data_IF_228589700220
#
_entry.id   IF_228589700220
#
_cell.length_a   1.000
_cell.length_b   1.000
_cell.length_c   1.000
_cell.angle_alpha   90.00
_cell.angle_beta   90.00
_cell.angle_gamma   90.00
#
_symmetry.space_group_name_H-M   'P 1'
#
loop_
_entity.id
_entity.type
_entity.pdbx_description
1 polymer ?
#
# COMPACT_ATOMS: atom_id res chain seq x y z
N UNK A 1 -78.91 32.12 -17.80
CA UNK A 1 -78.44 31.33 -18.66
C UNK A 1 -77.78 30.09 -18.19
N UNK A 2 -78.33 28.92 -18.64
CA UNK A 2 -78.04 27.77 -18.51
C UNK A 2 -77.35 26.59 -17.38
N UNK A 3 -78.71 25.91 -17.51
CA UNK A 3 -78.27 24.69 -16.51
C UNK A 3 -77.25 23.33 -17.75
N UNK A 4 -76.38 23.81 -17.51
CA UNK A 4 -75.21 23.34 -18.43
C UNK A 4 -75.01 21.94 -17.29
N UNK A 5 -75.33 20.69 -18.03
CA UNK A 5 -75.02 19.69 -16.98
C UNK A 5 -73.14 19.33 -17.74
N UNK A 6 -72.33 18.71 -17.30
CA UNK A 6 -71.32 18.66 -17.62
C UNK A 6 -71.17 16.69 -17.11
N UNK A 7 -70.76 16.04 -18.60
CA UNK A 7 -70.78 14.31 -18.50
C UNK A 7 -69.83 13.95 -18.53
N UNK A 8 -69.45 12.69 -17.75
CA UNK A 8 -67.74 12.19 -17.34
C UNK A 8 -67.59 11.47 -18.59
N UNK A 9 -66.36 12.08 -19.66
CA UNK A 9 -65.76 10.97 -20.63
C UNK A 9 -65.90 9.72 -20.69
N UNK A 10 -65.41 9.40 -19.45
CA UNK A 10 -65.16 8.04 -18.58
C UNK A 10 -66.49 6.74 -18.01
N UNK A 11 -67.77 7.33 -17.68
CA UNK A 11 -68.62 7.12 -17.50
C UNK A 11 -70.11 7.33 -17.71
N UNK A 12 -70.07 8.46 -18.39
CA UNK A 12 -71.47 8.72 -19.04
C UNK A 12 -72.27 9.35 -18.17
N UNK A 13 -72.16 9.68 -17.07
CA UNK A 13 -72.70 10.09 -16.48
C UNK A 13 -73.00 11.79 -16.05
N UNK A 14 -74.30 12.24 -15.98
CA UNK A 14 -74.17 13.88 -16.05
C UNK A 14 -74.16 14.21 -14.62
N UNK A 15 -73.32 15.05 -14.47
CA UNK A 15 -73.80 15.64 -12.69
C UNK A 15 -74.55 17.34 -13.22
N UNK A 16 -75.13 17.52 -12.23
CA UNK A 16 -75.47 19.11 -12.30
C UNK A 16 -74.54 19.68 -11.72
N UNK A 17 -74.40 21.61 -12.14
CA UNK A 17 -73.39 22.18 -11.77
C UNK A 17 -73.91 23.00 -10.88
N UNK A 18 -73.78 22.92 -9.27
CA UNK A 18 -74.19 23.94 -7.68
C UNK A 18 -73.51 25.07 -7.99
N UNK A 19 -73.63 26.54 -8.08
CA UNK A 19 -73.24 27.07 -7.64
C UNK A 19 -73.88 27.89 -6.03
N UNK A 20 -72.16 27.33 -5.52
CA UNK A 20 -72.18 27.83 -3.97
C UNK A 20 -72.06 29.57 -4.17
N UNK A 21 -73.30 30.18 -3.51
CA UNK A 21 -73.45 31.38 -3.02
C UNK A 21 -72.33 31.52 -2.39
N UNK A 22 -71.89 32.74 -2.38
CA UNK A 22 -71.09 33.91 -1.53
C UNK A 22 -70.95 34.12 -0.27
N UNK A 23 -70.68 33.45 0.87
CA UNK A 23 -71.15 33.84 2.30
C UNK A 23 -69.89 35.45 2.35
N UNK A 24 -71.05 36.11 2.76
CA UNK A 24 -70.57 37.19 3.32
C UNK A 24 -69.84 37.72 4.25
N UNK A 25 -69.19 38.55 5.12
CA UNK A 25 -68.75 39.02 5.83
C UNK A 25 -69.28 38.96 7.48
N UNK A 26 -68.76 38.43 8.18
CA UNK A 26 -69.61 38.13 9.74
C UNK A 26 -67.99 38.68 10.22
N UNK A 27 -67.70 39.56 11.62
CA UNK A 27 -67.03 40.40 11.82
C UNK A 27 -65.62 40.29 12.88
N UNK A 28 -64.58 41.38 13.00
CA UNK A 28 -63.47 41.40 13.42
C UNK A 28 -63.57 40.98 14.87
N UNK A 29 -63.02 39.72 15.02
CA UNK A 29 -62.76 39.71 16.68
C UNK A 29 -61.25 39.98 16.98
N UNK A 30 -61.36 40.95 18.07
CA UNK A 30 -60.09 41.47 18.44
C UNK A 30 -60.03 40.12 19.14
N UNK A 31 -58.52 39.72 19.22
CA UNK A 31 -58.00 39.18 20.54
C UNK A 31 -56.92 40.08 21.27
N UNK A 32 -57.29 40.65 22.53
CA UNK A 32 -56.12 41.24 23.46
C UNK A 32 -54.86 40.21 23.79
N UNK A 33 -54.02 41.73 23.61
CA UNK A 33 -52.78 40.59 24.29
C UNK A 33 -52.47 40.50 25.21
N UNK A 34 -52.43 39.32 26.15
CA UNK A 34 -51.81 38.75 27.35
C UNK A 34 -50.50 37.94 27.35
N UNK A 35 -49.81 39.10 28.33
CA UNK A 35 -48.19 38.73 28.70
C UNK A 35 -47.81 36.85 29.11
N UNK A 36 -47.35 36.32 29.20
CA UNK A 36 -47.18 34.82 28.87
C UNK A 36 -47.08 34.09 30.69
N UNK A 37 -47.65 33.56 30.70
CA UNK A 37 -46.86 32.26 32.18
C UNK A 37 -47.61 30.67 31.72
N UNK A 38 -47.06 29.49 32.74
CA UNK A 38 -45.97 28.94 32.46
C UNK A 38 -46.27 27.43 31.89
N UNK A 39 -45.18 27.03 30.79
CA UNK A 39 -44.91 25.47 30.95
C UNK A 39 -45.74 24.30 31.19
N UNK A 40 -46.71 23.96 30.16
CA UNK A 40 -47.06 22.64 30.12
C UNK A 40 -46.11 21.94 28.47
N UNK A 41 -45.16 21.18 28.48
CA UNK A 41 -44.54 20.96 27.11
C UNK A 41 -45.09 20.08 26.11
N UNK A 42 -45.73 20.36 24.65
CA UNK A 42 -45.96 19.52 24.07
C UNK A 42 -44.95 18.87 23.22
N UNK A 43 -44.88 17.61 23.05
CA UNK A 43 -43.97 16.69 22.23
C UNK A 43 -43.49 17.01 20.93
N UNK A 44 -42.52 18.21 20.66
CA UNK A 44 -41.92 18.52 20.11
C UNK A 44 -40.91 17.20 19.08
N UNK A 45 -41.31 16.62 17.95
CA UNK A 45 -40.54 15.75 17.36
C UNK A 45 -39.63 16.76 16.83
N UNK A 46 -38.22 16.27 16.77
CA UNK A 46 -37.10 17.08 16.61
C UNK A 46 -37.07 17.81 14.70
N UNK A 47 -37.10 18.99 14.92
CA UNK A 47 -36.85 19.48 13.89
C UNK A 47 -35.42 19.41 13.25
N UNK A 48 -35.31 18.54 12.38
CA UNK A 48 -34.09 18.22 11.74
C UNK A 48 -33.86 19.55 10.51
N UNK A 49 -32.99 20.05 11.07
CA UNK A 49 -32.32 21.18 10.36
C UNK A 49 -31.52 20.26 9.02
N UNK A 50 -32.38 20.49 7.93
CA UNK A 50 -32.06 19.83 6.55
C UNK A 50 -32.35 21.27 5.96
N UNK A 51 -30.99 22.05 5.45
CA UNK A 51 -31.04 22.78 4.28
C UNK A 51 -31.83 22.45 3.16
N UNK A 52 -32.96 23.49 3.27
CA UNK A 52 -34.13 22.95 2.20
C UNK A 52 -33.70 22.97 0.72
N UNK A 53 -33.88 21.24 0.31
CA UNK A 53 -33.47 20.94 -0.58
C UNK A 53 -34.72 21.07 -1.92
N UNK A 54 -34.24 22.28 -2.87
CA UNK A 54 -35.44 22.20 -3.32
C UNK A 54 -34.87 22.48 -4.85
N UNK A 55 -35.69 21.41 -5.65
CA UNK A 55 -35.36 21.41 -6.91
C UNK A 55 -36.40 22.74 -7.80
N UNK A 56 -36.13 23.05 -8.84
CA UNK A 56 -36.88 23.98 -9.81
C UNK A 56 -38.13 22.50 -10.42
N UNK A 57 -39.61 23.39 -10.98
CA UNK A 57 -40.15 23.06 -11.78
C UNK A 57 -39.63 23.11 -13.28
N UNK A 58 -39.70 21.90 -14.38
CA UNK A 58 -39.39 22.11 -15.42
C UNK A 58 -40.25 23.01 -15.95
N UNK A 59 -41.57 23.09 -16.28
CA UNK A 59 -42.49 23.89 -16.74
C UNK A 59 -42.80 25.23 -16.47
N UNK A 60 -43.30 25.48 -14.95
CA UNK A 60 -43.55 26.99 -14.19
C UNK A 60 -42.59 27.40 -13.67
N UNK A 61 -40.95 26.83 -13.73
CA UNK A 61 -39.70 27.55 -13.18
C UNK A 61 -39.78 27.98 -11.36
N UNK A 62 -41.22 27.52 -10.48
CA UNK A 62 -41.28 27.58 -9.22
C UNK A 62 -40.38 26.82 -8.50
N UNK A 63 -39.80 27.05 -7.72
CA UNK A 63 -39.12 26.50 -6.74
C UNK A 63 -40.20 25.58 -5.67
N UNK A 64 -39.95 24.16 -5.80
CA UNK A 64 -40.49 22.86 -5.60
C UNK A 64 -39.41 22.35 -3.77
N UNK A 65 -40.20 21.53 -3.34
CA UNK A 65 -39.50 20.34 -2.56
C UNK A 65 -38.62 19.25 -3.50
N UNK A 66 -37.73 19.16 -3.06
CA UNK A 66 -36.93 18.00 -4.19
C UNK A 66 -37.59 16.56 -3.96
N UNK A 67 -38.62 16.20 -3.62
CA UNK A 67 -39.58 14.98 -3.54
C UNK A 67 -40.81 14.89 -3.75
N UNK A 68 -41.15 16.40 -4.32
CA UNK A 68 -42.48 17.18 -4.44
C UNK A 68 -42.78 16.23 -5.78
N UNK A 69 -43.41 15.36 -5.74
CA UNK A 69 -44.01 14.58 -7.75
C UNK A 69 -44.99 15.08 -8.15
N UNK A 70 -45.75 16.06 -7.35
CA UNK A 70 -46.52 17.26 -8.34
C UNK A 70 -46.59 18.92 -7.77
N UNK A 71 -46.00 19.69 -8.76
CA UNK A 71 -45.92 21.08 -8.84
C UNK A 71 -46.98 21.36 -8.21
N UNK A 72 -46.81 21.88 -6.62
CA UNK A 72 -47.91 23.13 -6.11
C UNK A 72 -48.36 24.12 -7.02
N UNK A 73 -47.64 24.84 -7.47
CA UNK A 73 -48.39 26.20 -8.48
C UNK A 73 -48.85 25.76 -10.02
N UNK A 74 -48.47 24.75 -10.71
CA UNK A 74 -48.74 24.47 -12.14
C UNK A 74 -49.31 23.03 -12.19
N UNK A 75 -49.39 22.30 -11.38
CA UNK A 75 -49.91 20.75 -11.40
C UNK A 75 -49.15 19.80 -12.21
N UNK A 76 -48.12 20.34 -13.02
CA UNK A 76 -47.29 19.28 -13.67
C UNK A 76 -46.64 18.42 -12.54
N UNK A 77 -46.46 17.08 -13.21
CA UNK A 77 -46.18 15.74 -12.70
C UNK A 77 -44.63 16.05 -12.72
N UNK A 78 -43.62 16.29 -11.73
CA UNK A 78 -42.20 16.44 -11.51
C UNK A 78 -41.71 15.02 -11.60
N UNK A 79 -40.88 14.51 -12.12
CA UNK A 79 -40.26 13.28 -12.16
C UNK A 79 -39.60 13.51 -10.52
N UNK A 80 -39.23 11.97 -9.91
CA UNK A 80 -38.58 11.93 -8.57
C UNK A 80 -37.04 12.42 -8.88
N UNK A 81 -35.99 12.70 -7.96
CA UNK A 81 -34.73 12.89 -8.26
C UNK A 81 -34.25 11.75 -9.06
N UNK A 82 -33.32 12.13 -10.31
CA UNK A 82 -32.06 10.81 -10.97
C UNK A 82 -31.37 10.37 -10.25
N UNK A 83 -30.95 10.43 -8.80
CA UNK A 83 -30.44 9.43 -7.97
C UNK A 83 -30.54 8.48 -7.24
N UNK A 84 -31.76 8.09 -7.75
CA UNK A 84 -32.32 6.46 -7.08
C UNK A 84 -31.18 5.41 -7.41
N UNK A 85 -30.44 5.11 -6.27
CA UNK A 85 -29.86 3.63 -6.33
C UNK A 85 -30.29 2.72 -6.18
N UNK A 86 -30.83 1.75 -7.69
CA UNK A 86 -30.95 0.66 -7.49
C UNK A 86 -30.42 -0.40 -6.20
N UNK A 87 -30.99 -0.75 -5.28
CA UNK A 87 -30.62 -1.37 -3.99
C UNK A 87 -30.42 -3.09 -4.64
N UNK A 88 -30.78 -3.83 -5.02
CA UNK A 88 -30.90 -5.12 -5.87
C UNK A 88 -29.38 -4.78 -6.64
N UNK A 89 -28.90 -3.75 -7.03
CA UNK A 89 -27.43 -3.77 -8.08
C UNK A 89 -26.45 -2.85 -6.69
N UNK A 90 -26.72 -2.26 -5.95
CA UNK A 90 -25.89 -1.93 -4.95
C UNK A 90 -25.87 -3.37 -4.30
N UNK A 91 -26.51 -4.02 -3.62
CA UNK A 91 -25.99 -5.71 -2.60
C UNK A 91 -25.04 -6.26 -3.81
N UNK A 92 -25.49 -6.82 -5.31
CA UNK A 92 -24.74 -7.46 -5.97
C UNK A 92 -23.18 -7.24 -6.34
N UNK A 93 -23.49 -5.53 -6.49
CA UNK A 93 -21.84 -4.95 -6.50
C UNK A 93 -20.80 -4.81 -5.49
N UNK A 94 -21.25 -4.51 -3.79
CA UNK A 94 -21.27 -4.80 -2.68
C UNK A 94 -20.90 -6.50 -2.28
N UNK A 95 -21.36 -7.18 -2.73
CA UNK A 95 -21.37 -8.80 -2.52
C UNK A 95 -19.87 -9.28 -3.27
N UNK A 96 -19.74 -8.94 -4.42
CA UNK A 96 -18.59 -9.62 -5.88
C UNK A 96 -17.46 -8.50 -6.00
N UNK A 97 -18.33 -7.07 -5.68
CA UNK A 97 -16.94 -6.12 -6.07
C UNK A 97 -16.55 -5.32 -4.42
N UNK A 98 -17.39 -6.06 -3.69
CA UNK A 98 -16.88 -5.21 -2.41
C UNK A 98 -15.35 -5.00 -2.01
N UNK A 99 -14.95 -6.31 -2.36
CA UNK A 99 -13.09 -6.27 -1.52
C UNK A 99 -12.57 -5.32 -2.84
N UNK A 100 -12.98 -4.95 -3.58
CA UNK A 100 -12.27 -3.74 -4.89
C UNK A 100 -12.86 -2.34 -4.89
N UNK A 101 -13.76 -2.14 -3.99
CA UNK A 101 -14.07 -0.95 -3.41
C UNK A 101 -15.65 -0.55 -4.67
N UNK A 102 -15.80 -1.43 -5.18
CA UNK A 102 -16.86 -1.00 -6.20
C UNK A 102 -18.30 -0.26 -6.01
N UNK A 103 -18.30 -0.78 -4.74
CA UNK A 103 -19.87 -0.29 -4.08
C UNK A 103 -19.75 1.43 -3.93
N UNK A 104 -18.89 1.63 -3.25
CA UNK A 104 -17.94 3.10 -3.14
C UNK A 104 -18.07 3.82 -4.44
N UNK A 105 -17.60 3.04 -6.10
CA UNK A 105 -17.33 3.85 -7.03
C UNK A 105 -19.37 4.10 -7.20
N UNK A 106 -20.04 2.79 -7.84
CA UNK A 106 -21.49 3.04 -7.58
C UNK A 106 -22.56 3.75 -6.69
N UNK A 107 -21.78 4.32 -5.77
CA UNK A 107 -22.71 5.34 -4.54
C UNK A 107 -22.03 6.75 -4.94
N UNK A 108 -21.18 6.97 -6.27
CA UNK A 108 -20.21 7.76 -6.16
C UNK A 108 -19.41 8.77 -5.84
N UNK A 109 -18.98 8.06 -4.30
CA UNK A 109 -18.01 8.15 -3.14
C UNK A 109 -16.39 7.77 -4.12
N UNK A 110 -15.85 8.16 -5.10
CA UNK A 110 -14.65 7.80 -6.01
C UNK A 110 -13.40 7.58 -5.33
N UNK A 111 -13.59 8.50 -4.24
CA UNK A 111 -11.94 8.50 -3.16
C UNK A 111 -12.12 7.03 -2.69
N UNK A 112 -13.43 7.04 -1.66
CA UNK A 112 -13.36 5.79 -1.04
C UNK A 112 -13.03 4.57 -1.75
N UNK A 113 -13.33 4.76 -3.40
CA UNK A 113 -13.46 3.80 -3.59
C UNK A 113 -11.55 3.25 -4.06
N UNK A 114 -11.19 4.60 -4.74
CA UNK A 114 -9.71 4.18 -5.11
C UNK A 114 -9.13 3.98 -4.08
N UNK A 115 -9.34 4.18 -2.59
CA UNK A 115 -8.70 3.60 -1.45
C UNK A 115 -9.18 2.37 -1.09
N UNK A 116 -10.03 1.27 -1.16
CA UNK A 116 -10.32 0.05 -1.19
C UNK A 116 -9.65 -0.46 -2.46
N UNK A 117 -9.53 -0.04 -3.64
CA UNK A 117 -8.70 -0.69 -4.70
C UNK A 117 -7.10 -0.68 -4.47
N UNK A 118 -6.78 0.17 -3.68
CA UNK A 118 -4.71 0.20 -3.26
C UNK A 118 -5.03 -0.48 -2.11
N UNK A 119 -6.06 -0.73 -1.37
CA UNK A 119 -5.78 -1.82 -0.30
C UNK A 119 -6.45 -3.45 -0.36
N UNK A 120 -7.13 -3.59 -1.50
CA UNK A 120 -7.53 -4.70 -1.97
C UNK A 120 -6.48 -6.01 -1.34
N UNK A 121 -5.46 -5.54 -1.25
CA UNK A 121 -4.45 -7.18 -1.53
C UNK A 121 -4.31 -7.29 -0.06
N UNK A 122 -4.63 -6.76 0.96
CA UNK A 122 -4.94 -6.75 2.72
C UNK A 122 -6.20 -7.33 3.14
N UNK A 123 -7.09 -8.14 2.37
CA UNK A 123 -8.10 -8.67 2.16
C UNK A 123 -9.09 -7.58 3.53
N UNK A 124 -8.62 -7.02 4.05
CA UNK A 124 -9.17 -5.58 4.98
C UNK A 124 -10.37 -5.25 4.26
N UNK A 125 -10.20 -4.62 2.90
CA UNK A 125 -11.49 -3.95 1.97
C UNK A 125 -12.42 -5.11 1.85
N UNK A 126 -12.28 -6.16 1.57
CA UNK A 126 -13.35 -7.40 1.82
C UNK A 126 -14.19 -7.68 2.50
N UNK A 127 -13.07 -7.84 3.82
CA UNK A 127 -14.02 -7.95 5.02
C UNK A 127 -15.05 -6.65 5.98
N UNK A 128 -14.50 -5.22 5.09
CA UNK A 128 -15.39 -4.39 5.73
C UNK A 128 -16.59 -4.27 4.85
N UNK A 129 -16.16 -4.52 3.25
CA UNK A 129 -17.25 -4.64 2.08
C UNK A 129 -18.48 -5.42 2.44
N UNK A 130 -17.95 -6.85 3.58
CA UNK A 130 -18.74 -8.23 3.71
C UNK A 130 -19.83 -7.37 4.90
N UNK A 131 -19.23 -6.87 5.70
CA UNK A 131 -19.99 -5.67 6.82
C UNK A 131 -21.35 -4.79 6.10
N UNK A 132 -20.48 -4.30 5.41
CA UNK A 132 -21.46 -3.07 5.19
C UNK A 132 -22.58 -3.86 4.11
N UNK A 133 -21.83 -4.95 3.30
CA UNK A 133 -23.13 -5.45 2.74
C UNK A 133 -24.47 -5.91 3.43
N UNK A 134 -23.90 -6.87 4.71
CA UNK A 134 -25.03 -6.76 5.98
C UNK A 134 -25.83 -5.48 6.22
N UNK A 135 -25.32 -4.61 6.27
CA UNK A 135 -25.95 -3.03 6.83
C UNK A 135 -27.18 -3.03 5.67
N UNK A 136 -26.46 -2.86 4.97
CA UNK A 136 -27.06 -2.83 3.50
C UNK A 136 -28.28 -3.09 3.53
N UNK A 137 -27.83 -4.60 3.43
CA UNK A 137 -29.29 -5.80 3.41
C UNK A 137 -30.47 -5.08 4.02
N UNK A 138 -30.11 -4.97 5.43
CA UNK A 138 -30.80 -4.43 6.24
C UNK A 138 -31.88 -3.36 6.63
N UNK A 139 -31.00 -2.64 5.19
CA UNK A 139 -31.89 -0.97 5.13
C UNK A 139 -32.88 -1.55 4.06
N UNK A 140 -34.54 -0.38 4.38
CA UNK A 140 -34.93 -0.03 3.57
C UNK A 140 -34.44 0.83 2.47
N UNK A 141 -35.11 0.40 1.13
CA UNK A 141 -35.08 1.39 -0.18
C UNK A 141 -35.04 2.69 0.36
N UNK A 142 -36.42 3.45 0.87
CA UNK A 142 -36.33 4.35 1.27
C UNK A 142 -35.53 5.41 2.11
N UNK A 143 -34.87 4.27 3.39
CA UNK A 143 -34.00 5.08 3.91
C UNK A 143 -32.42 4.82 3.34
N UNK A 144 -32.58 4.17 2.37
CA UNK A 144 -31.38 4.20 1.64
C UNK A 144 -31.18 5.56 0.63
N UNK A 145 -32.03 5.86 0.08
CA UNK A 145 -31.94 7.46 -0.41
C UNK A 145 -32.63 8.82 0.42
N UNK A 146 -32.98 8.23 1.94
CA UNK A 146 -32.76 9.35 2.52
C UNK A 146 -31.73 10.04 3.27
N UNK A 147 -30.72 8.97 3.55
CA UNK A 147 -29.89 8.69 4.80
C UNK A 147 -28.49 8.41 3.94
N UNK A 148 -27.88 9.54 3.38
CA UNK A 148 -26.08 9.40 3.33
C UNK A 148 -25.86 10.59 3.90
N UNK A 149 -25.20 10.17 4.96
CA UNK A 149 -24.35 11.17 5.69
C UNK A 149 -23.05 10.79 4.92
N UNK A 150 -22.31 11.82 5.11
CA UNK A 150 -20.87 11.92 4.65
C UNK A 150 -20.49 11.10 6.26
N UNK A 151 -19.47 9.96 5.85
CA UNK A 151 -18.66 9.56 6.98
C UNK A 151 -17.47 10.34 6.79
N UNK A 152 -16.83 11.30 7.91
CA UNK A 152 -15.82 11.63 8.14
C UNK A 152 -14.38 11.23 8.10
N UNK A 153 -14.23 11.52 6.60
CA UNK A 153 -12.76 10.54 6.43
C UNK A 153 -11.61 10.84 6.91
N UNK A 154 -11.13 11.89 7.55
CA UNK A 154 -10.09 11.97 8.22
C UNK A 154 -10.02 11.55 9.32
N UNK A 155 -11.14 10.53 10.16
CA UNK A 155 -10.88 9.85 11.31
C UNK A 155 -10.49 8.44 10.83
N UNK A 156 -10.99 7.73 9.77
CA UNK A 156 -10.86 6.19 9.15
C UNK A 156 -9.34 6.36 8.08
N UNK A 157 -8.64 7.51 8.01
CA UNK A 157 -7.47 7.88 7.54
C UNK A 157 -6.87 7.51 8.54
N UNK A 158 -6.60 7.76 9.82
CA UNK A 158 -5.72 8.06 10.87
C UNK A 158 -6.00 6.05 11.51
N UNK A 159 -6.92 5.53 11.80
CA UNK A 159 -7.40 4.27 12.39
C UNK A 159 -6.89 3.17 11.15
N UNK A 160 -6.86 3.63 9.88
CA UNK A 160 -6.45 2.40 8.76
C UNK A 160 -4.53 2.89 8.78
N UNK A 161 -4.43 3.50 8.08
CA UNK A 161 -3.45 4.35 7.28
C UNK A 161 -2.10 4.26 8.30
N UNK A 162 -2.45 4.32 9.34
CA UNK A 162 -1.22 4.82 10.26
C UNK A 162 -1.18 3.00 10.83
N UNK A 163 -1.76 2.50 11.22
CA UNK A 163 -1.01 0.52 11.51
C UNK A 163 -0.73 0.03 9.83
N UNK A 164 -1.44 0.41 8.88
CA UNK A 164 -0.80 -0.45 7.36
C UNK A 164 0.34 0.36 7.16
N UNK A 165 0.88 1.35 7.28
CA UNK A 165 2.27 2.42 7.15
C UNK A 165 2.86 1.88 8.62
N UNK A 166 3.05 1.50 9.82
CA UNK A 166 3.60 0.62 11.15
C UNK A 166 3.66 -0.79 10.45
N UNK A 167 3.01 -1.60 9.85
CA UNK A 167 3.29 -3.10 9.59
C UNK A 167 3.88 -3.22 8.27
N UNK A 168 3.64 -2.83 7.20
CA UNK A 168 4.85 -2.23 6.25
C UNK A 168 6.48 -2.13 6.61
N UNK A 169 6.53 -1.03 8.19
CA UNK A 169 7.93 -0.49 7.69
C UNK A 169 8.40 -1.13 9.05
N UNK A 170 7.48 -2.52 9.55
CA UNK A 170 8.01 -3.53 10.52
C UNK A 170 8.17 -4.90 9.60
N UNK A 171 7.98 -4.97 8.44
CA UNK A 171 7.82 -6.23 7.82
C UNK A 171 9.50 -6.21 6.87
N UNK A 172 9.68 -4.65 6.28
CA UNK A 172 10.49 -4.24 5.89
C UNK A 172 11.90 -4.04 7.40
N UNK A 173 11.82 -3.98 8.34
CA UNK A 173 13.29 -3.91 8.98
C UNK A 173 12.97 -5.67 9.30
N UNK A 174 11.84 -6.19 9.35
CA UNK A 174 12.26 -7.83 9.94
C UNK A 174 13.18 -8.04 8.49
N UNK A 175 12.87 -8.29 7.11
CA UNK A 175 13.08 -8.98 6.18
C UNK A 175 15.02 -8.00 6.47
N UNK A 176 15.39 -6.96 6.23
CA UNK A 176 16.56 -6.14 6.56
C UNK A 176 17.51 -6.76 7.72
N UNK A 177 16.81 -7.26 8.71
CA UNK A 177 17.28 -7.30 9.76
C UNK A 177 18.05 -9.11 9.41
N UNK A 178 17.03 -9.85 8.44
CA UNK A 178 17.27 -11.22 7.76
C UNK A 178 18.70 -10.98 6.40
N UNK A 179 18.37 -10.32 6.28
CA UNK A 179 19.55 -10.49 5.14
C UNK A 179 20.86 -9.57 4.68
N UNK A 180 20.99 -8.69 5.61
CA UNK A 180 21.96 -7.78 6.34
C UNK A 180 23.21 -8.82 6.83
N UNK A 181 22.76 -9.35 7.48
CA UNK A 181 23.75 -10.99 7.52
C UNK A 181 24.20 -11.40 6.76
N UNK A 182 23.73 -12.13 5.93
CA UNK A 182 24.12 -13.04 4.89
C UNK A 182 24.21 -12.35 3.96
N UNK A 183 24.52 -11.09 3.42
CA UNK A 183 24.73 -10.27 2.47
C UNK A 183 26.44 -9.60 3.33
N UNK A 184 26.53 -9.71 4.43
CA UNK A 184 27.97 -9.77 4.77
C UNK A 184 28.89 -10.77 4.51
N UNK A 185 28.00 -11.80 5.22
CA UNK A 185 29.17 -12.81 5.11
C UNK A 185 29.12 -13.17 3.27
N UNK A 186 28.21 -13.35 2.44
CA UNK A 186 28.65 -13.33 1.01
C UNK A 186 29.50 -12.71 0.41
N UNK A 187 29.58 -11.49 1.26
CA UNK A 187 30.71 -10.33 0.43
C UNK A 187 31.91 -10.68 0.96
N UNK A 188 32.08 -11.65 1.91
CA UNK A 188 33.05 -11.98 2.75
C UNK A 188 33.98 -13.38 1.73
N UNK A 189 33.38 -14.18 1.41
CA UNK A 189 33.25 -14.92 1.06
C UNK A 189 33.91 -15.39 -0.56
N UNK A 190 33.43 -13.91 -1.32
CA UNK A 190 33.65 -13.43 -2.30
C UNK A 190 35.27 -13.04 -2.54
N UNK A 191 35.54 -11.86 -1.80
CA UNK A 191 36.83 -11.72 -1.15
C UNK A 191 37.65 -12.94 -1.15
N UNK A 192 37.32 -13.74 -0.12
CA UNK A 192 38.36 -15.31 0.22
C UNK A 192 38.48 -16.14 -1.30
N UNK A 193 37.59 -15.99 -2.11
CA UNK A 193 37.46 -16.34 -3.80
C UNK A 193 38.51 -15.44 -4.46
N UNK A 194 38.08 -14.18 -4.22
CA UNK A 194 39.97 -13.31 -5.01
C UNK A 194 40.98 -14.20 -4.41
N UNK A 195 41.85 -14.44 -3.01
CA UNK A 195 42.56 -15.06 -2.62
C UNK A 195 43.16 -15.88 -2.78
N UNK A 196 41.79 -16.95 -3.25
CA UNK A 196 42.42 -18.48 -3.75
C UNK A 196 42.37 -18.50 -5.00
N UNK A 197 41.86 -17.72 -5.84
CA UNK A 197 42.13 -17.23 -7.57
C UNK A 197 43.32 -16.83 -7.85
N UNK A 198 43.91 -16.05 -6.75
CA UNK A 198 45.17 -15.61 -7.48
C UNK A 198 46.18 -16.18 -6.95
N UNK A 199 46.06 -17.22 -5.51
CA UNK A 199 47.28 -18.35 -5.50
C UNK A 199 47.15 -19.43 -6.34
N UNK A 200 45.94 -19.85 -6.96
CA UNK A 200 46.04 -20.34 -8.31
C UNK A 200 46.79 -20.02 -9.32
N UNK A 201 46.21 -18.80 -9.63
CA UNK A 201 46.58 -18.15 -11.05
C UNK A 201 49.05 -18.38 -10.62
N UNK A 202 49.28 -18.00 -9.56
CA UNK A 202 50.32 -17.60 -9.09
C UNK A 202 51.12 -18.97 -9.24
N UNK A 203 50.50 -20.35 -8.33
CA UNK A 203 50.72 -21.17 -9.05
C UNK A 203 51.11 -22.24 -10.35
N UNK A 204 50.19 -21.95 -11.18
CA UNK A 204 50.11 -22.04 -12.49
C UNK A 204 51.76 -21.26 -13.27
N UNK A 205 51.56 -19.82 -12.73
CA UNK A 205 53.21 -19.25 -13.13
C UNK A 205 54.46 -20.06 -12.83
N UNK A 206 54.36 -20.09 -11.32
CA UNK A 206 55.62 -20.96 -10.82
C UNK A 206 55.39 -22.42 -11.50
N UNK A 207 54.65 -23.40 -11.75
CA UNK A 207 54.83 -24.40 -12.25
C UNK A 207 55.88 -24.15 -13.52
N UNK A 208 54.72 -22.97 -14.71
CA UNK A 208 55.24 -22.79 -15.96
C UNK A 208 57.18 -22.35 -15.97
N UNK A 209 57.47 -21.03 -14.70
CA UNK A 209 58.96 -20.97 -14.53
C UNK A 209 59.89 -21.82 -14.37
N UNK A 210 59.42 -23.14 -13.37
CA UNK A 210 60.22 -24.30 -13.00
C UNK A 210 60.33 -25.03 -14.45
N UNK A 211 58.99 -24.98 -15.07
CA UNK A 211 59.25 -26.62 -16.51
C UNK A 211 59.82 -25.41 -17.44
N UNK A 212 60.13 -24.52 -17.61
CA UNK A 212 61.15 -23.57 -18.45
C UNK A 212 62.60 -24.00 -17.77
N UNK A 213 62.62 -23.45 -17.22
CA UNK A 213 64.18 -23.50 -15.96
C UNK A 213 64.72 -24.62 -15.29
N UNK A 214 63.90 -25.62 -15.21
CA UNK A 214 64.17 -26.64 -14.11
C UNK A 214 64.66 -26.57 -12.69
N UNK A 215 64.34 -25.15 -12.15
CA UNK A 215 65.01 -24.37 -11.26
C UNK A 215 63.77 -23.64 -10.44
N UNK A 216 63.78 -23.71 -9.20
CA UNK A 216 62.81 -22.63 -8.44
C UNK A 216 63.29 -20.99 -8.54
N UNK A 217 61.89 -20.19 -9.00
CA UNK A 217 62.58 -18.97 -8.56
C UNK A 217 63.29 -18.37 -7.11
N UNK A 218 64.17 -17.40 -7.46
CA UNK A 218 65.13 -17.30 -5.85
C UNK A 218 65.10 -15.80 -5.98
N UNK A 219 64.34 -14.65 -6.30
CA UNK A 219 63.92 -13.71 -6.21
C UNK A 219 62.79 -13.28 -7.03
N UNK A 220 62.47 -11.83 -6.37
CA UNK A 220 61.39 -10.98 -6.94
C UNK A 220 61.35 -10.70 -8.48
N UNK A 221 62.23 -10.37 -9.00
CA UNK A 221 62.68 -10.29 -10.58
C UNK A 221 62.31 -11.39 -11.71
N UNK A 222 62.54 -12.45 -10.87
CA UNK A 222 62.12 -13.66 -11.97
C UNK A 222 60.34 -14.48 -11.77
N UNK A 223 59.73 -14.23 -10.80
CA UNK A 223 58.40 -14.22 -10.13
C UNK A 223 58.03 -13.27 -9.71
N UNK A 224 56.83 -12.55 -10.56
CA UNK A 224 55.90 -11.48 -10.35
C UNK A 224 54.41 -11.34 -10.28
N UNK A 225 54.02 -12.31 -9.57
CA UNK A 225 52.51 -13.08 -9.68
C UNK A 225 51.76 -11.76 -9.22
N UNK A 226 50.89 -11.69 -10.03
CA UNK A 226 49.57 -10.65 -10.59
C UNK A 226 48.51 -10.97 -8.89
N UNK A 227 48.52 -9.91 -8.48
CA UNK A 227 47.59 -9.89 -7.23
C UNK A 227 46.49 -8.74 -7.49
N UNK A 228 45.20 -9.51 -7.34
CA UNK A 228 43.81 -8.46 -7.19
C UNK A 228 43.96 -7.55 -5.76
N UNK A 229 43.37 -5.68 -6.26
CA UNK A 229 43.77 -5.30 -5.26
C UNK A 229 42.82 -5.50 -3.39
N UNK A 230 43.72 -5.46 -2.90
CA UNK A 230 43.48 -6.12 -0.82
C UNK A 230 43.77 -7.30 -0.53
N UNK A 231 44.60 -8.42 -1.98
CA UNK A 231 45.05 -9.57 -1.84
C UNK A 231 46.21 -9.39 -1.55
N UNK A 232 46.73 -10.36 0.01
CA UNK A 232 48.45 -10.27 0.18
C UNK A 232 48.94 -12.22 -0.98
N UNK A 233 50.10 -11.97 -1.30
CA UNK A 233 50.18 -13.57 -1.55
C UNK A 233 51.94 -13.14 -1.38
N UNK A 234 52.36 -14.90 -0.69
CA UNK A 234 53.33 -14.65 -0.29
C UNK A 234 54.28 -16.09 -0.98
N UNK A 235 55.46 -16.35 -1.71
CA UNK A 235 56.12 -17.00 -2.33
C UNK A 235 56.51 -17.22 -0.71
N UNK A 236 57.10 -18.88 -0.36
CA UNK A 236 57.89 -19.36 0.73
C UNK A 236 58.22 -20.36 0.16
N UNK A 237 60.04 -20.69 -0.32
CA UNK A 237 61.02 -21.30 -0.79
C UNK A 237 61.74 -22.41 0.60
N UNK A 238 61.10 -23.91 0.40
CA UNK A 238 61.13 -24.54 1.80
C UNK A 238 62.37 -25.26 1.37
N UNK A 239 62.55 -25.85 0.43
CA UNK A 239 64.15 -26.53 -0.06
C UNK A 239 64.48 -26.24 -1.63
N UNK A 240 65.12 -26.75 -2.29
CA UNK A 240 65.71 -26.62 -3.46
C UNK A 240 64.67 -27.16 -4.73
N UNK A 241 63.38 -27.90 -4.44
CA UNK A 241 62.87 -28.35 -4.99
C UNK A 241 61.34 -28.23 -4.13
N UNK A 242 61.18 -27.03 -3.34
CA UNK A 242 59.95 -27.33 -2.58
C UNK A 242 59.77 -25.76 -2.61
N UNK A 243 58.06 -25.72 -2.69
CA UNK A 243 57.49 -23.67 -2.18
C UNK A 243 56.38 -24.58 -1.88
N UNK A 244 55.92 -22.98 -0.97
CA UNK A 244 54.93 -22.96 -0.16
C UNK A 244 54.11 -21.45 -0.54
N UNK A 245 53.08 -21.66 -0.75
CA UNK A 245 52.57 -20.78 -1.40
C UNK A 245 50.96 -20.16 -0.79
N UNK A 246 50.99 -19.08 0.14
CA UNK A 246 50.40 -17.92 1.28
C UNK A 246 49.40 -17.24 0.80
N UNK A 247 48.26 -17.21 0.78
CA UNK A 247 47.21 -16.18 0.30
C UNK A 247 46.30 -15.83 0.99
N UNK A 248 45.84 -14.53 1.34
CA UNK A 248 44.79 -14.10 2.10
C UNK A 248 43.96 -12.75 1.27
N UNK A 249 43.05 -12.50 1.77
CA UNK A 249 42.31 -11.14 1.24
C UNK A 249 42.12 -10.36 2.76
N UNK A 250 42.46 -9.03 2.50
CA UNK A 250 42.20 -7.89 3.99
C UNK A 250 41.42 -8.00 4.19
N UNK A 251 40.12 -7.77 3.38
CA UNK A 251 38.57 -7.83 3.55
C UNK A 251 38.19 -9.60 4.06
N UNK A 252 38.97 -10.48 3.34
CA UNK A 252 38.39 -11.77 3.59
C UNK A 252 38.30 -12.28 5.11
N UNK A 253 37.83 -13.50 5.37
CA UNK A 253 38.47 -14.16 6.62
C UNK A 253 39.10 -15.13 6.81
N UNK A 254 39.29 -16.17 6.07
CA UNK A 254 40.43 -17.25 5.00
C UNK A 254 41.76 -16.89 4.57
N UNK A 255 42.85 -17.51 4.85
CA UNK A 255 43.69 -17.69 4.28
C UNK A 255 43.94 -18.80 3.37
N UNK A 256 44.55 -19.54 2.14
CA UNK A 256 44.57 -20.37 1.23
C UNK A 256 46.55 -20.58 1.40
N UNK A 257 46.62 -21.92 1.67
CA UNK A 257 47.82 -22.58 1.61
C UNK A 257 47.82 -23.68 0.55
N UNK A 258 48.99 -23.76 -0.04
CA UNK A 258 49.33 -24.62 -1.03
C UNK A 258 50.73 -25.03 -0.93
N UNK A 259 50.55 -26.44 -0.85
CA UNK A 259 52.39 -26.94 -0.62
C UNK A 259 52.38 -28.25 -1.57
N UNK A 260 53.30 -28.20 -1.98
CA UNK A 260 53.66 -29.73 -3.24
C UNK A 260 53.49 -30.98 -2.36
N UNK A 261 53.59 -30.84 -0.67
CA UNK A 261 53.30 -31.99 -0.41
C UNK A 261 52.00 -32.54 -0.21
N UNK A 262 51.05 -31.58 -0.70
CA UNK A 262 49.32 -31.76 -0.74
C UNK A 262 48.93 -30.97 -1.33
N UNK A 263 48.13 -31.78 -2.71
CA UNK A 263 47.92 -31.30 -4.03
C UNK A 263 46.64 -30.29 -4.10
N UNK A 264 45.79 -30.49 -2.90
CA UNK A 264 44.68 -29.96 -2.54
C UNK A 264 45.33 -28.49 -1.73
N UNK A 265 44.13 -27.42 -1.71
CA UNK A 265 44.38 -26.08 -1.08
C UNK A 265 44.13 -26.21 0.04
N UNK A 266 44.59 -26.21 1.26
CA UNK A 266 44.12 -26.34 2.33
C UNK A 266 43.58 -24.44 2.90
N UNK A 267 42.58 -24.60 3.57
CA UNK A 267 41.84 -23.46 3.76
C UNK A 267 42.24 -23.15 5.44
N UNK A 268 42.56 -21.75 5.89
CA UNK A 268 42.67 -21.81 7.61
C UNK A 268 42.52 -20.40 7.57
N UNK A 269 42.30 -20.35 9.14
CA UNK A 269 41.44 -18.84 9.56
C UNK A 269 42.17 -17.97 9.38
N UNK A 270 42.27 -16.93 8.85
CA UNK A 270 43.39 -15.94 8.35
C UNK A 270 43.63 -15.33 9.52
N UNK A 271 43.00 -15.13 10.63
CA UNK A 271 44.10 -14.68 12.01
C UNK A 271 45.08 -15.19 12.71
N UNK A 272 45.31 -17.02 12.14
CA UNK A 272 45.91 -18.13 12.80
C UNK A 272 47.47 -17.52 11.79
N UNK A 273 46.91 -17.84 10.71
CA UNK A 273 48.30 -17.41 9.71
C UNK A 273 49.14 -16.24 9.81
N UNK A 274 48.16 -15.18 10.03
CA UNK A 274 48.93 -13.73 10.05
C UNK A 274 49.15 -13.59 11.18
N UNK A 275 48.98 -14.40 12.51
CA UNK A 275 50.08 -14.23 13.79
C UNK A 275 51.21 -14.94 13.43
N UNK A 276 51.48 -16.21 12.75
CA UNK A 276 52.34 -16.78 12.14
C UNK A 276 53.43 -16.31 11.52
N UNK A 277 52.87 -15.48 10.15
CA UNK A 277 53.32 -14.97 9.29
C UNK A 277 54.33 -13.69 9.89
N UNK A 278 53.28 -13.07 10.48
CA UNK A 278 54.22 -11.70 11.75
C UNK A 278 54.99 -12.19 12.74
N UNK A 279 55.39 -13.55 13.21
CA UNK A 279 56.47 -13.72 14.28
C UNK A 279 57.38 -14.03 12.89
N UNK A 280 57.38 -14.46 11.69
CA UNK A 280 58.23 -15.22 10.93
C UNK A 280 58.95 -13.67 10.06
N UNK A 281 58.23 -13.40 9.21
CA UNK A 281 58.52 -12.39 8.34
C UNK A 281 58.21 -10.59 9.16
N UNK A 282 57.56 -10.60 10.02
CA UNK A 282 57.66 -9.44 10.99
C UNK A 282 56.43 -8.46 10.32
N UNK A 283 55.12 -8.04 10.70
CA UNK A 283 54.44 -7.33 10.63
C UNK A 283 53.91 -6.22 9.26
N UNK A 284 55.22 -5.31 8.80
CA UNK A 284 55.40 -4.69 7.77
C UNK A 284 54.58 -5.08 6.41
N UNK A 285 54.85 -6.99 6.37
CA UNK A 285 54.45 -6.96 5.11
C UNK A 285 53.00 -7.76 5.28
N UNK A 286 52.34 -7.34 5.63
CA UNK A 286 51.12 -7.38 5.87
C UNK A 286 50.03 -6.67 4.68
N UNK A 287 50.70 -5.83 3.75
CA UNK A 287 49.83 -5.01 3.17
C UNK A 287 49.68 -5.52 1.93
N UNK A 288 48.67 -5.18 0.50
CA UNK A 288 48.36 -5.66 -0.39
C UNK A 288 49.26 -6.19 -1.18
N UNK A 289 49.53 -6.74 -1.91
CA UNK A 289 50.66 -6.80 -2.74
C UNK A 289 51.46 -8.93 -3.09
N UNK A 290 52.69 -8.62 -3.69
CA UNK A 290 53.81 -10.08 -3.85
C UNK A 290 54.46 -10.14 -2.98
N UNK A 291 55.14 -10.93 -1.84
CA UNK A 291 56.50 -11.08 -1.35
C UNK A 291 56.81 -12.05 -1.89
N UNK A 292 58.15 -11.89 -1.92
CA UNK A 292 59.07 -13.42 -2.33
C UNK A 292 59.68 -13.37 -0.68
N UNK A 293 59.26 -14.33 -0.03
CA UNK A 293 60.07 -14.76 1.33
C UNK A 293 61.24 -15.29 1.27
N UNK A 294 62.42 -15.06 2.13
CA UNK A 294 63.82 -15.57 2.00
C UNK A 294 64.23 -16.69 2.75
#
# INVERSE_FOLDING_TARGET
MHGKTVNCPKCKKAFPFVATEPLSPEPLFKFEQAEPAPESNPIIAPETETTPQNKFCSTCGSPIHINAEICPKCGVRVAPPRNAINKVALLLITFFLGGIGGHKFYVKKYLQGVLYLLFFWTYIPSFVAFIEFIFYACKSEEELQAKFPEINTGAIFAVIILPAFLTVVAIIGILAAIAIPQFAAYRQKAHDMEAKTALMSCQAEVVSFYAANGILPMDERQLSCQTPNGVSLYFVPVASDQYELISFSQQGCKAFLYSEKNVDIEEFEKMEIKAELTNDIGAEYLSPGFYFVK
#
